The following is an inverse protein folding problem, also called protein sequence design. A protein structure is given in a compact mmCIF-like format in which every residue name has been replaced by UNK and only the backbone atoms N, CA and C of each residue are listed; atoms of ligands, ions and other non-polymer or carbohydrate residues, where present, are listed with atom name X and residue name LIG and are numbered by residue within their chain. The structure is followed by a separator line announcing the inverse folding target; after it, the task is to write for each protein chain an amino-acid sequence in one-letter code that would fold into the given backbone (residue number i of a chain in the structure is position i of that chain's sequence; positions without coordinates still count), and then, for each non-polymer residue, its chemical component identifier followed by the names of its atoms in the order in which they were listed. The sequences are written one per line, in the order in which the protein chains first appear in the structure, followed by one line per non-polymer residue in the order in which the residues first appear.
data_IF_194655731372
#
_entry.id   IF_194655731372
#
_cell.length_a   1.000
_cell.length_b   1.000
_cell.length_c   1.000
_cell.angle_alpha   90.00
_cell.angle_beta   90.00
_cell.angle_gamma   90.00
#
_symmetry.space_group_name_H-M   'P 1'
#
loop_
_entity.id
_entity.type
_entity.pdbx_description
1 polymer ?
#
# COMPACT_ATOMS: atom_id res chain seq x y z
N UNK A 1 59.29 44.18 -23.54
CA UNK A 1 59.59 43.40 -22.43
C UNK A 1 57.97 42.76 -21.96
N UNK A 2 57.91 42.01 -22.19
CA UNK A 2 56.43 41.28 -22.07
C UNK A 2 56.37 40.43 -20.70
N UNK A 3 55.59 40.08 -20.07
CA UNK A 3 55.10 39.03 -19.24
C UNK A 3 54.33 38.62 -19.59
N UNK A 4 54.16 37.16 -20.09
CA UNK A 4 53.64 36.23 -20.14
C UNK A 4 53.16 35.50 -18.56
N UNK A 5 51.80 35.54 -18.23
CA UNK A 5 51.20 35.05 -17.31
C UNK A 5 50.39 33.86 -17.33
N UNK A 6 50.85 32.64 -17.21
CA UNK A 6 50.10 31.59 -16.97
C UNK A 6 49.43 31.34 -16.19
N UNK A 7 47.81 31.28 -16.31
CA UNK A 7 47.10 30.78 -15.80
C UNK A 7 46.98 29.27 -15.69
N UNK A 8 47.02 28.97 -14.60
CA UNK A 8 46.52 27.90 -13.74
C UNK A 8 45.01 27.63 -13.68
N UNK A 9 44.59 26.84 -14.55
CA UNK A 9 43.48 25.94 -14.02
C UNK A 9 43.32 24.89 -12.98
N UNK A 10 42.63 25.04 -11.66
CA UNK A 10 42.76 23.83 -10.57
C UNK A 10 41.47 23.40 -11.01
N UNK A 11 41.39 22.43 -11.29
CA UNK A 11 40.41 21.13 -11.83
C UNK A 11 39.31 20.58 -10.56
N UNK A 12 38.52 21.09 -10.02
CA UNK A 12 37.64 20.79 -8.69
C UNK A 12 37.07 19.56 -9.07
N UNK A 13 38.00 17.77 -9.09
CA UNK A 13 37.14 16.97 -9.48
C UNK A 13 35.75 16.76 -8.23
N UNK A 14 34.63 17.06 -8.81
CA UNK A 14 33.45 16.35 -8.07
C UNK A 14 33.56 15.31 -7.90
N UNK A 15 33.67 14.73 -6.80
CA UNK A 15 33.48 13.02 -6.10
C UNK A 15 31.96 12.62 -6.17
N UNK A 16 31.21 12.55 -6.99
CA UNK A 16 29.79 11.78 -6.68
C UNK A 16 29.52 10.81 -6.08
N UNK A 17 29.41 11.15 -4.81
CA UNK A 17 29.36 9.48 -3.94
C UNK A 17 27.54 8.86 -4.36
N UNK A 18 27.76 8.30 -5.29
CA UNK A 18 26.24 7.80 -5.26
C UNK A 18 25.93 6.81 -4.32
N UNK A 19 25.37 6.88 -3.27
CA UNK A 19 24.29 6.94 -2.24
C UNK A 19 23.67 5.37 -3.03
N UNK A 20 24.21 4.39 -2.95
CA UNK A 20 22.82 3.09 -3.04
C UNK A 20 22.04 3.01 -1.97
N UNK A 21 20.80 3.46 -2.11
CA UNK A 21 19.94 3.60 -1.04
C UNK A 21 19.87 1.58 -0.92
N UNK A 22 19.08 1.62 0.69
CA UNK A 22 18.75 0.16 0.95
C UNK A 22 17.65 -0.52 0.07
N UNK A 23 18.12 -1.33 -1.01
CA UNK A 23 17.02 -1.90 -1.83
C UNK A 23 15.95 -2.73 -0.68
N UNK A 24 15.33 -2.89 -0.20
CA UNK A 24 14.07 -2.80 -0.25
C UNK A 24 13.81 -4.37 -0.56
N UNK A 25 14.35 -5.28 0.15
CA UNK A 25 13.97 -6.69 -0.06
C UNK A 25 12.30 -7.29 0.22
N UNK A 26 12.20 -7.37 -0.88
CA UNK A 26 10.38 -8.29 -0.83
C UNK A 26 11.04 -9.49 0.10
N UNK A 27 10.50 -9.43 1.20
CA UNK A 27 10.20 -10.66 2.09
C UNK A 27 9.47 -11.61 1.17
N UNK A 28 9.73 -12.42 0.85
CA UNK A 28 8.38 -13.38 -0.18
C UNK A 28 8.58 -14.47 1.21
N UNK A 29 7.54 -14.86 1.60
CA UNK A 29 7.75 -15.90 2.51
C UNK A 29 7.47 -17.29 1.41
N UNK A 30 8.32 -18.39 1.93
CA UNK A 30 8.62 -19.76 1.52
C UNK A 30 7.86 -21.06 1.89
N UNK A 31 7.16 -21.57 1.24
CA UNK A 31 6.72 -22.99 1.28
C UNK A 31 8.08 -24.24 2.21
N UNK A 32 7.75 -24.54 2.98
CA UNK A 32 8.30 -25.85 3.12
C UNK A 32 8.85 -26.44 2.10
N UNK A 33 9.25 -27.60 2.50
CA UNK A 33 9.60 -29.36 1.52
C UNK A 33 8.45 -29.77 1.09
N UNK A 34 7.22 -29.44 1.59
CA UNK A 34 6.46 -30.67 1.97
C UNK A 34 4.88 -29.26 1.12
N UNK A 35 5.43 -28.03 0.98
CA UNK A 35 4.04 -27.31 0.06
C UNK A 35 3.34 -26.54 1.08
N UNK A 36 3.78 -26.20 2.70
CA UNK A 36 2.99 -25.60 3.66
C UNK A 36 3.81 -24.25 3.67
N UNK A 37 3.24 -23.29 3.70
CA UNK A 37 3.20 -22.08 4.46
C UNK A 37 3.16 -21.85 6.34
N UNK A 38 4.13 -21.57 7.17
CA UNK A 38 3.81 -21.54 8.43
C UNK A 38 4.74 -20.11 8.43
N UNK A 39 4.00 -19.14 8.88
CA UNK A 39 4.72 -17.60 9.11
C UNK A 39 4.31 -17.20 10.12
N UNK A 40 4.95 -16.66 11.22
CA UNK A 40 5.24 -16.60 12.82
C UNK A 40 4.47 -14.88 12.72
N UNK A 41 4.34 -14.28 13.58
CA UNK A 41 3.38 -12.88 13.36
C UNK A 41 4.58 -12.13 13.06
N UNK A 42 6.02 -12.21 13.09
CA UNK A 42 6.96 -11.13 12.52
C UNK A 42 7.73 -10.87 11.56
N UNK A 43 7.08 -12.41 10.59
CA UNK A 43 7.48 -12.64 9.38
C UNK A 43 6.25 -11.83 8.35
N UNK A 44 4.99 -11.60 8.93
CA UNK A 44 3.71 -10.89 8.29
C UNK A 44 3.62 -9.55 9.05
N UNK A 45 4.87 -8.51 8.99
CA UNK A 45 5.09 -7.63 9.07
C UNK A 45 5.82 -6.72 8.00
N UNK A 46 4.98 -5.93 7.21
CA UNK A 46 5.67 -4.93 6.22
C UNK A 46 7.30 -4.92 5.75
N UNK A 47 8.35 -5.00 4.71
CA UNK A 47 9.07 -4.49 4.72
C UNK A 47 9.79 -3.55 4.90
N UNK A 48 10.43 -2.28 5.38
CA UNK A 48 10.48 -1.36 5.40
C UNK A 48 9.73 -0.27 5.90
N UNK A 49 9.70 0.79 4.45
CA UNK A 49 8.12 1.32 5.10
C UNK A 49 7.02 1.16 4.11
N UNK A 50 6.94 0.03 3.28
CA UNK A 50 5.62 -1.18 3.38
C UNK A 50 4.62 -0.60 4.00
N UNK A 51 3.50 -0.77 3.70
CA UNK A 51 2.56 -1.22 4.21
C UNK A 51 1.47 -2.37 3.95
N UNK A 52 2.04 -2.75 3.28
CA UNK A 52 1.16 -4.15 2.27
C UNK A 52 2.41 -5.83 2.69
N UNK A 53 1.89 -6.86 2.75
CA UNK A 53 2.62 -8.21 2.53
C UNK A 53 1.55 -9.05 1.76
N UNK A 54 2.04 -9.64 0.67
CA UNK A 54 1.44 -10.96 0.48
C UNK A 54 2.06 -11.85 1.02
N UNK A 55 1.10 -12.68 1.28
CA UNK A 55 0.98 -13.90 2.08
C UNK A 55 1.06 -15.21 0.93
N UNK A 56 0.15 -14.98 0.80
CA UNK A 56 -0.10 -16.05 -0.74
C UNK A 56 -0.60 -15.46 -1.56
N UNK A 57 0.12 -16.29 -2.90
CA UNK A 57 -0.53 -15.85 -4.54
C UNK A 57 0.04 -14.34 -4.79
N UNK A 58 -0.59 -13.94 -5.62
CA UNK A 58 -0.45 -12.68 -6.58
C UNK A 58 -1.57 -11.91 -6.90
N UNK A 59 -1.97 -11.00 -6.67
CA UNK A 59 -3.17 -10.24 -6.89
C UNK A 59 -3.28 -9.65 -8.08
N UNK A 60 -2.09 -9.57 -8.96
CA UNK A 60 -1.52 -9.65 -10.37
C UNK A 60 -2.53 -11.08 -11.61
N UNK A 61 -2.07 -12.04 -11.01
CA UNK A 61 -2.18 -13.49 -11.81
C UNK A 61 -3.40 -14.02 -11.16
N UNK A 62 -3.70 -14.83 -11.79
CA UNK A 62 -4.93 -15.77 -12.08
C UNK A 62 -4.27 -17.01 -10.58
N UNK A 63 -5.85 -16.72 -9.85
CA UNK A 63 -5.47 -17.95 -8.55
C UNK A 63 -5.86 -16.55 -7.25
N UNK A 64 -5.87 -17.37 -5.85
CA UNK A 64 -6.06 -17.02 -4.58
C UNK A 64 -4.86 -16.00 -4.55
N UNK A 65 -5.30 -15.21 -3.69
CA UNK A 65 -4.18 -14.00 -2.88
C UNK A 65 -5.20 -13.75 -1.50
N UNK A 66 -3.49 -13.71 -0.87
CA UNK A 66 -3.77 -13.27 0.75
C UNK A 66 -3.09 -12.12 0.72
N UNK A 67 -3.50 -10.94 1.13
CA UNK A 67 -2.71 -9.65 1.25
C UNK A 67 -2.92 -9.57 2.53
N UNK A 68 -2.50 -8.96 3.71
CA UNK A 68 -2.41 -8.26 5.10
C UNK A 68 -1.64 -7.01 4.87
N UNK A 69 -2.14 -6.07 4.98
CA UNK A 69 -2.05 -4.37 5.15
C UNK A 69 -1.97 -3.32 6.55
N UNK A 70 -1.15 -2.89 6.51
CA UNK A 70 -1.09 -2.28 7.68
C UNK A 70 -2.00 -0.78 7.25
N UNK A 71 -2.42 -0.24 8.05
CA UNK A 71 -2.63 1.41 8.53
C UNK A 71 -2.20 2.08 9.30
N UNK A 72 -1.52 3.03 8.69
CA UNK A 72 -0.92 3.91 10.01
C UNK A 72 -2.01 4.72 10.38
N UNK A 73 -1.73 5.74 11.63
CA UNK A 73 -3.06 6.15 11.74
C UNK A 73 -3.29 7.90 10.90
N UNK A 74 -4.47 8.37 10.75
CA UNK A 74 -4.47 8.69 9.71
C UNK A 74 -4.34 8.63 7.76
N UNK A 75 -4.14 7.47 7.95
CA UNK A 75 -3.41 7.11 6.70
C UNK A 75 -5.05 5.95 5.72
N UNK A 76 -5.21 6.19 4.37
CA UNK A 76 -6.61 5.59 4.13
C UNK A 76 -6.39 5.66 2.19
N UNK A 77 -7.38 5.45 1.99
CA UNK A 77 -7.92 4.83 0.40
C UNK A 77 -8.77 6.10 0.25
N UNK A 78 -9.05 6.58 -0.93
CA UNK A 78 -9.53 7.43 -2.33
C UNK A 78 -10.57 6.34 -2.59
N UNK A 79 -12.37 7.15 -2.51
CA UNK A 79 -13.05 6.65 -3.28
C UNK A 79 -12.78 5.77 -4.80
N UNK A 80 -12.90 4.73 -4.48
CA UNK A 80 -12.66 3.10 -5.91
C UNK A 80 -13.65 2.09 -5.61
N UNK A 81 -13.50 1.14 -6.29
CA UNK A 81 -13.64 -0.51 -6.59
C UNK A 81 -13.04 -0.97 -7.34
N UNK A 82 -12.71 -2.37 -6.96
CA UNK A 82 -12.64 -3.45 -7.82
C UNK A 82 -12.93 -4.06 -8.35
N UNK A 83 -12.83 -4.97 -9.50
CA UNK A 83 -13.41 -5.69 -10.43
C UNK A 83 -13.74 -7.05 -10.34
N UNK A 84 -13.36 -7.77 -9.15
CA UNK A 84 -13.16 -9.08 -8.43
C UNK A 84 -13.51 -8.23 -6.70
N UNK A 85 -14.47 -9.64 -6.04
CA UNK A 85 -14.63 -9.39 -5.01
C UNK A 85 -13.47 -10.25 -3.81
N UNK A 86 -14.05 -9.59 -2.76
CA UNK A 86 -12.62 -9.49 -1.74
C UNK A 86 -13.51 -9.92 -0.40
N UNK A 87 -12.92 -10.55 0.74
CA UNK A 87 -13.11 -11.17 2.14
C UNK A 87 -12.19 -10.58 2.94
N UNK A 88 -12.73 -9.64 4.09
CA UNK A 88 -11.88 -8.60 4.59
C UNK A 88 -11.52 -9.17 5.84
N UNK A 89 -11.14 -9.28 6.41
CA UNK A 89 -10.78 -9.68 8.19
C UNK A 89 -9.92 -8.38 8.67
N UNK A 90 -10.64 -7.82 9.57
CA UNK A 90 -10.11 -6.74 10.65
C UNK A 90 -9.16 -7.47 11.49
N UNK A 91 -8.08 -7.52 11.44
CA UNK A 91 -6.80 -8.24 12.72
C UNK A 91 -6.57 -7.27 13.81
N UNK A 92 -6.23 -6.14 13.60
CA UNK A 92 -6.00 -5.04 15.01
C UNK A 92 -6.79 -3.88 14.43
N UNK A 93 -7.02 -3.17 16.06
CA UNK A 93 -7.67 -2.05 15.72
C UNK A 93 -8.78 -1.49 15.23
N UNK A 94 -9.43 -0.42 14.69
CA UNK A 94 -10.65 0.34 14.44
C UNK A 94 -10.29 0.31 12.56
N UNK A 95 -10.68 -0.49 11.65
CA UNK A 95 -10.87 0.05 10.50
C UNK A 95 -12.22 0.50 9.83
N UNK A 96 -12.00 2.17 9.38
CA UNK A 96 -13.38 2.64 9.12
C UNK A 96 -13.52 2.31 7.75
N UNK A 97 -14.68 2.22 7.17
CA UNK A 97 -14.93 2.04 6.19
C UNK A 97 -16.37 2.77 5.39
N UNK A 98 -15.88 3.71 4.33
CA UNK A 98 -17.57 3.98 3.27
C UNK A 98 -17.96 3.07 2.12
N UNK A 99 -19.63 2.55 2.26
CA UNK A 99 -19.44 1.94 1.30
C UNK A 99 -20.63 1.99 0.44
N UNK A 100 -20.97 1.71 -0.68
CA UNK A 100 -22.18 2.00 -1.67
C UNK A 100 -22.63 3.25 -2.09
N UNK A 101 -23.39 4.20 -2.36
CA UNK A 101 -23.39 5.33 -2.66
C UNK A 101 -22.58 5.93 -1.65
N UNK A 102 -22.64 6.13 -0.66
CA UNK A 102 -21.95 7.04 0.52
C UNK A 102 -20.39 7.01 0.15
N UNK A 103 -20.25 6.11 -0.58
CA UNK A 103 -18.77 6.05 -0.67
C UNK A 103 -18.31 6.82 -2.10
N UNK A 104 -19.36 7.29 -2.95
CA UNK A 104 -18.94 8.18 -4.56
C UNK A 104 -18.32 9.72 -4.11
N UNK A 105 -18.55 9.79 -2.87
CA UNK A 105 -17.71 11.35 -2.50
C UNK A 105 -17.18 10.77 -1.18
N UNK A 106 -15.76 11.08 -1.44
CA UNK A 106 -14.94 11.51 0.00
C UNK A 106 -15.36 12.06 1.43
N UNK A 107 -15.85 11.65 2.46
CA UNK A 107 -16.35 12.16 3.84
C UNK A 107 -15.74 11.63 5.03
N UNK A 108 -14.89 11.68 5.04
CA UNK A 108 -14.13 10.86 6.52
C UNK A 108 -14.74 10.25 8.16
N UNK A 109 -15.81 11.77 7.85
CA UNK A 109 -17.19 11.83 9.21
C UNK A 109 -17.36 10.90 9.10
N UNK A 110 -18.07 10.39 8.22
CA UNK A 110 -19.52 9.45 7.62
C UNK A 110 -19.32 7.89 7.83
N UNK A 111 -17.96 8.05 7.92
CA UNK A 111 -17.14 6.20 7.43
C UNK A 111 -17.67 5.34 9.24
N UNK A 112 -18.21 4.60 8.58
CA UNK A 112 -18.08 3.12 9.74
C UNK A 112 -17.28 2.68 10.06
N UNK A 113 -17.13 2.55 11.79
CA UNK A 113 -16.11 1.99 12.68
C UNK A 113 -16.11 0.57 12.36
N UNK A 114 -15.43 -0.07 11.99
CA UNK A 114 -15.24 -1.70 12.03
C UNK A 114 -13.95 -2.27 12.68
N UNK A 115 -14.40 -3.12 13.92
CA UNK A 115 -13.20 -3.54 14.80
C UNK A 115 -12.98 -4.32 14.67
N UNK A 116 -11.61 -5.03 15.42
CA UNK A 116 -10.69 -6.19 15.09
C UNK A 116 -11.86 -7.29 15.55
N UNK A 117 -11.94 -8.13 14.58
CA UNK A 117 -12.80 -9.44 14.57
C UNK A 117 -13.78 -9.30 13.69
N UNK A 118 -14.07 -8.23 12.92
CA UNK A 118 -14.84 -8.10 12.02
C UNK A 118 -14.76 -8.28 10.68
N UNK A 119 -15.97 -9.10 10.33
CA UNK A 119 -15.68 -9.65 8.76
C UNK A 119 -16.25 -8.81 7.63
N UNK A 120 -15.94 -8.27 6.49
CA UNK A 120 -16.13 -7.64 5.69
C UNK A 120 -16.46 -8.29 4.42
N UNK A 121 -17.47 -8.10 3.74
CA UNK A 121 -17.86 -8.90 1.92
C UNK A 121 -17.51 -7.62 1.17
N UNK A 122 -16.83 -7.55 0.36
CA UNK A 122 -16.66 -6.34 -0.24
C UNK A 122 -16.85 -7.02 -2.07
N UNK A 123 -17.78 -7.20 -2.36
CA UNK A 123 -18.50 -7.27 -3.70
C UNK A 123 -17.91 -6.78 -4.73
N UNK A 124 -17.64 -7.21 -5.93
CA UNK A 124 -17.00 -6.88 -7.27
C UNK A 124 -17.86 -5.52 -7.72
N UNK A 125 -16.96 -4.24 -8.28
CA UNK A 125 -17.90 -3.40 -8.46
C UNK A 125 -18.28 -2.59 -7.69
N UNK A 126 -18.14 -2.66 -5.95
CA UNK A 126 -19.02 -2.00 -4.65
C UNK A 126 -17.77 -1.07 -4.59
N UNK A 127 -18.39 0.21 -4.21
CA UNK A 127 -17.74 1.48 -3.82
C UNK A 127 -17.67 1.07 -2.48
N UNK A 128 -16.08 1.97 -2.41
CA UNK A 128 -15.75 2.21 -1.04
C UNK A 128 -14.56 2.99 -0.97
N UNK A 129 -14.03 3.24 0.00
CA UNK A 129 -12.67 4.16 0.85
C UNK A 129 -12.77 3.37 2.26
N UNK A 130 -11.95 3.09 2.74
CA UNK A 130 -11.16 2.89 3.65
C UNK A 130 -9.87 3.71 4.44
N UNK A 131 -10.43 3.88 6.13
CA UNK A 131 -8.99 4.20 6.80
C UNK A 131 -8.57 3.71 8.04
N UNK A 132 -7.29 4.00 8.75
CA UNK A 132 -6.93 4.23 10.16
C UNK A 132 -7.78 5.52 10.20
N UNK A 133 -8.06 6.04 11.33
CA UNK A 133 -7.55 7.24 12.68
C UNK A 133 -6.87 7.56 13.35
N UNK A 134 -7.26 7.24 14.21
CA UNK A 134 -6.54 7.67 15.92
C UNK A 134 -5.37 6.53 16.18
N UNK A 135 -5.74 4.97 15.55
CA UNK A 135 -5.01 4.05 15.71
C UNK A 135 -4.83 3.09 14.60
N UNK A 136 -3.52 2.53 14.34
CA UNK A 136 -3.20 1.63 13.70
C UNK A 136 -4.43 0.55 13.50
N UNK A 137 -4.80 0.38 12.45
CA UNK A 137 -5.55 -0.92 11.63
C UNK A 137 -4.80 -1.66 11.02
N UNK A 138 -4.98 -3.20 11.03
CA UNK A 138 -4.49 -4.11 10.28
C UNK A 138 -5.02 -5.54 9.88
N UNK A 139 -5.94 -4.91 8.82
CA UNK A 139 -6.72 -6.02 7.78
C UNK A 139 -5.95 -6.83 6.78
N UNK A 140 -6.62 -8.51 6.90
CA UNK A 140 -6.31 -9.25 5.90
C UNK A 140 -7.15 -9.76 4.75
N UNK A 141 -6.84 -9.50 3.38
CA UNK A 141 -7.60 -9.48 2.35
C UNK A 141 -7.34 -11.05 1.31
N UNK A 142 -8.06 -11.44 1.33
CA UNK A 142 -8.49 -12.63 0.62
C UNK A 142 -9.40 -12.27 -0.61
N UNK A 143 -8.79 -12.65 -1.85
CA UNK A 143 -9.30 -12.08 -3.13
C UNK A 143 -8.84 -13.69 -4.20
N UNK A 144 -9.69 -13.16 -5.41
CA UNK A 144 -9.18 -14.16 -6.95
C UNK A 144 -8.12 -12.88 -7.76
N UNK A 145 -7.21 -13.36 -8.06
CA UNK A 145 -6.17 -12.33 -9.30
C UNK A 145 -6.85 -13.01 -10.27
N UNK A 146 -6.52 -11.95 -11.64
CA UNK A 146 -6.02 -10.34 -11.08
C UNK A 146 -6.74 -9.31 -11.11
N UNK A 147 -7.15 -8.61 -10.31
CA UNK A 147 -7.73 -7.64 -9.85
C UNK A 147 -7.03 -6.38 -10.09
N UNK A 148 -7.99 -5.40 -10.61
CA UNK A 148 -8.02 -4.13 -10.88
C UNK A 148 -8.72 -3.37 -9.73
N UNK A 149 -8.11 -2.25 -9.38
CA UNK A 149 -8.99 -1.03 -8.95
C UNK A 149 -9.12 0.27 -10.19
N UNK A 150 -10.20 0.57 -9.62
CA UNK A 150 -10.74 1.57 -10.78
C UNK A 150 -10.96 3.14 -9.85
N UNK A 151 -10.38 4.35 -9.57
CA UNK A 151 -10.72 5.18 -9.10
C UNK A 151 -11.98 5.88 -9.40
N UNK A 152 -12.85 6.19 -8.56
CA UNK A 152 -14.09 7.22 -8.80
C UNK A 152 -13.58 9.13 -8.81
N UNK A 153 -12.51 9.16 -8.47
CA UNK A 153 -12.14 10.54 -8.59
C UNK A 153 -11.51 10.52 -9.80
N UNK A 154 -12.06 12.08 -9.94
CA UNK A 154 -11.17 12.43 -11.64
C UNK A 154 -9.47 12.26 -11.44
N UNK A 155 -8.78 12.00 -12.17
CA UNK A 155 -7.40 11.85 -12.49
C UNK A 155 -7.15 13.55 -12.01
N UNK A 156 -6.37 13.17 -11.22
CA UNK A 156 -6.20 14.86 -10.39
C UNK A 156 -4.82 15.67 -11.86
N UNK A 157 -5.52 16.49 -12.68
CA UNK A 157 -4.57 17.44 -13.16
C UNK A 157 -3.04 17.77 -12.97
N UNK A 158 -1.73 17.28 -13.42
CA UNK A 158 -0.81 17.58 -12.91
C UNK A 158 -0.46 19.15 -12.97
N UNK A 159 -0.42 19.59 -11.38
CA UNK A 159 -0.32 20.85 -10.85
C UNK A 159 -1.69 21.01 -9.39
N UNK A 160 -2.23 20.75 -9.09
CA UNK A 160 -3.03 20.49 -8.15
C UNK A 160 -2.21 20.12 -6.59
N UNK A 161 -2.21 21.17 -5.67
CA UNK A 161 -1.64 20.43 -4.29
C UNK A 161 -2.42 19.50 -3.91
N UNK A 162 -1.95 18.87 -2.77
CA UNK A 162 -2.45 18.09 -1.84
C UNK A 162 -3.63 18.70 -1.16
N UNK A 163 -4.97 18.42 -0.91
CA UNK A 163 -5.72 18.69 0.02
C UNK A 163 -5.54 18.69 1.74
#
# INVERSE_FOLDING_TARGET
MTRSGTIRWVGCAILALLFAGPTASSQSLKLDAHGFLIAAPEDLKPAGTGRSITIVGDASKPGIYVTRITWAPGSGSRPHYHDQARYITVLKGTWYVATGPNADVYKPETMTPVKAGSFIYEPAGGHHYDMAKDEEAIVEIIGMGPVATTSLEPARGRGQPPQ
#
